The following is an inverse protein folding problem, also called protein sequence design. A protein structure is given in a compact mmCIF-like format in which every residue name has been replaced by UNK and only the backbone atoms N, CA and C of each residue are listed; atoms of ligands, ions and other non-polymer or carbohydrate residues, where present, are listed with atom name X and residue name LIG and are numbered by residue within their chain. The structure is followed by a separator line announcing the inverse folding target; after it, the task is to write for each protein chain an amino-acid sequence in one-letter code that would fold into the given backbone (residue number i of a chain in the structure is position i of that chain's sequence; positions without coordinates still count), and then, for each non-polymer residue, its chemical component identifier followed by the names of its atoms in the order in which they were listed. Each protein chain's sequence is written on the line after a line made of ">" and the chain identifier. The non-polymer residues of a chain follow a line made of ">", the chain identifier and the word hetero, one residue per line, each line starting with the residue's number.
data_IF_413638404718
#
_entry.id   IF_413638404718
#
_cell.length_a   1.000
_cell.length_b   1.000
_cell.length_c   1.000
_cell.angle_alpha   90.00
_cell.angle_beta   90.00
_cell.angle_gamma   90.00
#
_symmetry.space_group_name_H-M   'P 1'
#
loop_
_entity.id
_entity.type
_entity.pdbx_description
1 polymer ?
#
# COMPACT_ATOMS: atom_id res chain seq x y z
N UNK A 1 0.45 8.54 -18.18
CA UNK A 1 1.58 8.41 -17.58
C UNK A 1 1.74 7.17 -17.06
N UNK A 2 2.49 6.51 -17.11
CA UNK A 2 3.14 5.15 -15.99
C UNK A 2 3.59 5.35 -15.02
N UNK A 3 2.95 5.32 -13.42
CA UNK A 3 3.18 6.10 -12.23
C UNK A 3 4.58 5.42 -12.39
N UNK A 4 5.65 6.73 -12.28
CA UNK A 4 6.96 6.40 -11.56
C UNK A 4 8.03 5.84 -10.67
N UNK A 5 6.76 6.43 -9.52
CA UNK A 5 6.65 5.87 -8.15
C UNK A 5 6.99 4.14 -8.17
N UNK A 6 5.93 3.77 -8.59
CA UNK A 6 5.46 2.64 -8.46
C UNK A 6 6.33 1.64 -8.89
N UNK A 7 6.95 1.73 -10.16
CA UNK A 7 7.74 1.32 -11.07
C UNK A 7 9.19 0.97 -10.19
N UNK A 8 9.56 2.21 -9.71
CA UNK A 8 10.96 2.91 -8.95
C UNK A 8 10.80 1.52 -7.65
N UNK A 9 9.73 1.71 -7.01
CA UNK A 9 9.13 0.43 -5.74
C UNK A 9 9.27 -0.82 -6.22
N UNK A 10 9.34 -1.46 -7.77
CA UNK A 10 8.99 -2.78 -8.51
C UNK A 10 10.27 -2.88 -8.60
N UNK A 11 11.22 -2.16 -9.12
CA UNK A 11 12.88 -2.41 -9.43
C UNK A 11 13.18 -2.42 -8.51
N UNK A 12 13.32 -1.82 -7.25
CA UNK A 12 14.00 -1.83 -5.73
C UNK A 12 14.18 -2.54 -5.09
N UNK A 13 12.70 -3.03 -4.97
CA UNK A 13 12.63 -4.68 -4.42
C UNK A 13 12.74 -6.04 -5.42
N UNK A 14 12.98 -5.46 -6.49
CA UNK A 14 12.96 -6.46 -7.45
C UNK A 14 11.80 -7.61 -7.46
N UNK A 15 10.79 -7.46 -7.58
CA UNK A 15 9.42 -7.93 -7.52
C UNK A 15 9.00 -8.55 -8.25
N UNK A 16 8.67 -10.12 -8.53
CA UNK A 16 8.27 -11.18 -9.67
C UNK A 16 6.55 -9.92 -10.29
N UNK A 17 7.07 -9.87 -11.70
CA UNK A 17 5.33 -9.38 -12.58
C UNK A 17 4.04 -9.99 -11.81
N UNK A 18 4.26 -11.30 -11.47
CA UNK A 18 3.12 -11.97 -11.22
C UNK A 18 2.85 -12.11 -9.43
N UNK A 19 3.50 -11.21 -8.84
CA UNK A 19 3.48 -10.83 -7.61
C UNK A 19 2.82 -10.06 -7.39
N UNK A 20 1.16 -10.73 -7.17
CA UNK A 20 0.13 -9.34 -6.92
C UNK A 20 -0.26 -8.86 -5.73
N UNK A 21 0.24 -9.62 -4.50
CA UNK A 21 0.30 -9.22 -3.30
C UNK A 21 1.39 -8.02 -2.95
N UNK A 22 2.39 -7.97 -3.73
CA UNK A 22 3.09 -6.73 -3.67
C UNK A 22 3.12 -5.82 -4.35
N UNK A 23 2.62 -5.81 -5.66
CA UNK A 23 2.11 -4.66 -6.91
C UNK A 23 0.68 -4.16 -5.97
N UNK A 24 0.03 -4.88 -5.50
CA UNK A 24 -1.23 -4.37 -4.72
C UNK A 24 -0.82 -2.92 -3.38
N UNK A 25 0.74 -3.98 -2.57
CA UNK A 25 0.88 -2.93 -1.79
C UNK A 25 1.89 -1.94 -2.26
N UNK A 26 2.64 -1.86 -3.40
CA UNK A 26 3.25 -0.96 -4.01
C UNK A 26 2.68 -0.07 -5.01
N UNK A 27 1.28 -0.44 -5.01
CA UNK A 27 0.27 0.50 -5.29
C UNK A 27 -0.01 2.01 -4.82
N UNK A 28 -0.59 0.87 -3.12
CA UNK A 28 -0.87 1.93 -2.46
C UNK A 28 -0.10 2.82 -1.91
N UNK A 29 1.36 2.34 -1.75
CA UNK A 29 2.62 3.06 -1.05
C UNK A 29 3.15 4.30 -2.27
N UNK A 30 3.27 3.96 -3.45
CA UNK A 30 3.70 4.70 -4.23
C UNK A 30 2.36 5.61 -4.90
N UNK A 31 1.37 5.63 -5.30
CA UNK A 31 0.17 6.06 -5.69
C UNK A 31 0.06 7.45 -4.69
N UNK A 32 0.24 7.61 -3.19
CA UNK A 32 0.07 8.56 -2.14
C UNK A 32 1.12 9.17 -1.72
N UNK A 33 1.05 10.18 -2.22
CA UNK A 33 2.69 10.89 -1.77
C UNK A 33 3.17 11.34 -0.43
N UNK A 34 2.49 11.08 0.73
CA UNK A 34 2.79 10.50 2.05
C UNK A 34 3.30 10.09 2.28
N UNK A 35 2.74 8.39 1.74
CA UNK A 35 3.22 6.98 1.56
C UNK A 35 4.31 7.09 1.17
N UNK A 36 4.62 7.50 0.06
CA UNK A 36 6.20 7.87 -0.54
C UNK A 36 7.28 8.11 -0.62
N UNK A 37 6.74 9.23 0.40
CA UNK A 37 7.54 9.73 0.84
C UNK A 37 8.01 9.23 2.07
N UNK A 38 7.65 8.18 3.24
CA UNK A 38 7.94 7.56 3.98
C UNK A 38 8.01 6.30 4.29
N UNK A 39 8.76 5.47 2.73
CA UNK A 39 8.86 4.20 1.99
C UNK A 39 9.45 3.21 2.34
N UNK A 40 10.20 3.92 3.25
CA UNK A 40 11.83 3.40 3.98
C UNK A 40 11.25 3.04 5.58
N UNK A 41 10.42 3.33 6.01
CA UNK A 41 9.56 3.20 6.93
C UNK A 41 8.61 2.40 7.36
N UNK A 42 7.89 2.29 5.92
CA UNK A 42 6.65 1.12 5.71
C UNK A 42 7.70 0.21 4.85
N UNK A 43 8.55 -0.69 4.29
CA UNK A 43 8.49 -1.06 3.76
C UNK A 43 10.66 -1.53 3.67
N UNK A 44 11.07 -2.80 4.28
CA UNK A 44 11.78 -2.92 4.01
C UNK A 44 12.23 -3.64 2.90
N UNK A 45 13.18 -3.30 2.16
CA UNK A 45 13.75 -3.64 0.51
C UNK A 45 14.93 -4.61 0.79
N UNK A 46 15.41 -4.46 1.63
CA UNK A 46 16.67 -5.68 1.97
C UNK A 46 15.72 -7.11 2.71
N UNK A 47 15.21 -7.00 3.30
CA UNK A 47 13.92 -7.96 3.71
C UNK A 47 12.92 -8.39 2.96
N UNK A 48 12.98 -7.63 2.35
CA UNK A 48 11.50 -7.84 1.84
C UNK A 48 10.22 -8.00 2.86
N UNK A 49 9.98 -6.74 4.30
CA UNK A 49 8.77 -6.90 4.69
C UNK A 49 8.46 -6.06 5.22
N UNK A 50 7.08 -6.11 5.38
CA UNK A 50 6.63 -4.55 6.05
C UNK A 50 7.22 -4.18 7.85
N UNK A 51 6.62 -2.83 7.61
CA UNK A 51 7.27 -2.18 8.93
C UNK A 51 5.82 -2.33 9.35
N UNK A 52 6.16 -2.95 10.74
CA UNK A 52 4.60 -3.45 10.90
C UNK A 52 4.83 -2.08 12.77
N UNK A 53 6.02 -1.73 13.15
CA UNK A 53 5.92 -0.59 14.09
C UNK A 53 5.95 0.42 13.38
N UNK A 54 5.67 0.96 12.32
CA UNK A 54 5.39 1.96 11.50
C UNK A 54 4.55 2.69 11.98
N UNK A 55 3.10 2.16 12.43
CA UNK A 55 2.05 3.18 13.16
C UNK A 55 2.39 3.41 14.52
N UNK A 56 3.50 3.17 15.17
CA UNK A 56 3.67 3.79 15.96
C UNK A 56 4.52 4.91 16.07
N UNK A 57 5.62 4.89 14.83
CA UNK A 57 6.67 6.06 14.39
C UNK A 57 6.01 7.13 13.51
N UNK A 58 4.95 6.96 12.85
CA UNK A 58 5.03 7.47 11.91
C UNK A 58 3.34 8.48 12.35
N UNK A 59 3.34 9.61 11.88
CA UNK A 59 2.27 10.89 11.92
C UNK A 59 1.61 10.22 10.84
N UNK A 60 0.02 9.70 10.96
CA UNK A 60 -0.53 9.57 9.67
C UNK A 60 -1.88 10.43 10.08
N UNK A 61 -2.31 10.93 8.79
CA UNK A 61 -3.69 11.27 8.50
C UNK A 61 -4.67 9.30 8.93
N UNK A 62 -6.04 10.02 9.53
CA UNK A 62 -6.78 8.64 10.02
C UNK A 62 -7.56 7.93 8.23
N UNK A 63 -7.32 8.37 6.97
CA UNK A 63 -7.24 7.82 6.31
C UNK A 63 -6.21 7.72 5.68
N UNK A 64 -5.09 8.43 5.40
CA UNK A 64 -3.78 7.55 5.36
C UNK A 64 -3.58 6.57 6.12
N UNK A 65 -3.68 6.03 7.55
CA UNK A 65 -3.36 5.04 8.53
C UNK A 65 -4.49 3.96 7.51
N UNK A 66 -5.58 4.16 7.33
CA UNK A 66 -6.43 3.09 6.87
C UNK A 66 -5.89 2.49 5.54
N UNK A 67 -5.60 3.46 4.56
CA UNK A 67 -5.20 2.65 3.76
C UNK A 67 -3.70 1.76 3.68
N UNK A 68 -2.57 2.38 4.52
CA UNK A 68 -1.54 1.43 5.10
C UNK A 68 -2.16 0.22 5.60
N UNK A 69 -3.28 -0.19 6.27
CA UNK A 69 -3.76 -1.21 6.95
C UNK A 69 -4.49 -1.91 5.73
N UNK A 70 -4.91 -1.25 4.72
CA UNK A 70 -5.30 -2.00 3.71
C UNK A 70 -3.97 -2.58 2.70
N UNK A 71 -3.30 -1.81 2.53
CA UNK A 71 -1.69 -2.60 1.78
C UNK A 71 -1.34 -3.56 2.08
N UNK A 72 -1.48 -3.19 3.67
CA UNK A 72 -0.31 -4.24 4.48
C UNK A 72 -1.20 -5.97 4.59
N UNK A 73 -3.05 -5.59 4.58
CA UNK A 73 -3.85 -7.10 4.46
C UNK A 73 -3.79 -7.39 3.12
N UNK A 74 -3.54 -6.33 1.97
CA UNK A 74 -3.67 -6.98 0.61
C UNK A 74 -2.17 -8.19 0.44
N UNK A 75 -1.44 -7.34 1.12
CA UNK A 75 0.53 -7.99 0.85
C UNK A 75 -0.20 -9.45 1.28
N UNK A 76 0.06 -9.73 3.05
CA UNK A 76 0.16 -11.01 3.71
C UNK A 76 -1.00 -10.89 4.73
N UNK A 77 -1.96 -10.66 3.96
CA UNK A 77 -2.85 -11.14 5.33
C UNK A 77 -2.76 -10.04 6.98
N UNK A 78 -1.99 -9.39 6.81
CA UNK A 78 -1.23 -8.50 8.23
C UNK A 78 -3.14 -7.99 8.86
N UNK A 79 -3.52 -7.61 10.14
CA UNK A 79 -5.02 -7.55 10.84
C UNK A 79 -4.72 -6.37 10.53
N UNK A 80 -6.58 -6.02 9.97
CA UNK A 80 -7.17 -4.80 9.25
C UNK A 80 -8.00 -4.59 9.77
N UNK A 81 -8.29 -3.05 9.60
CA UNK A 81 -9.89 -3.22 10.20
C UNK A 81 -10.98 -3.64 9.69
N UNK A 82 -12.62 -3.49 9.48
CA UNK A 82 -13.39 -4.13 8.66
C UNK A 82 -13.59 -3.13 7.40
N UNK A 83 -13.87 -3.75 6.32
CA UNK A 83 -13.98 -3.08 5.21
C UNK A 83 -14.68 -1.60 5.44
N UNK A 84 -15.78 -1.26 6.40
CA UNK A 84 -17.03 -0.48 6.68
C UNK A 84 -15.92 0.83 7.13
N UNK A 85 -15.18 0.29 7.93
CA UNK A 85 -14.38 1.27 8.86
C UNK A 85 -13.20 1.56 8.02
N UNK A 86 -12.83 1.07 7.01
CA UNK A 86 -11.38 1.53 6.06
C UNK A 86 -12.26 2.25 5.02
N UNK A 87 -13.38 1.99 4.27
CA UNK A 87 -14.09 2.49 3.12
C UNK A 87 -14.85 3.48 3.38
N UNK A 88 -15.01 4.01 4.58
CA UNK A 88 -16.00 5.45 5.40
C UNK A 88 -15.02 6.54 6.06
N UNK A 89 -13.79 6.18 5.90
CA UNK A 89 -12.71 7.24 6.35
C UNK A 89 -11.51 7.46 5.04
N UNK A 90 -12.29 7.07 3.73
CA UNK A 90 -11.22 7.52 2.83
C UNK A 90 -11.97 9.06 2.37
N UNK A 91 -10.84 9.65 1.47
CA UNK A 91 -11.90 10.46 0.36
C UNK A 91 -11.79 9.69 -0.72
N UNK A 92 -11.93 10.68 -1.85
CA UNK A 92 -12.93 9.96 -3.30
C UNK A 92 -11.51 9.15 -3.74
N UNK A 93 -10.14 10.06 -3.66
CA UNK A 93 -8.68 9.60 -4.26
C UNK A 93 -7.82 8.50 -3.62
N UNK A 94 -8.39 8.40 -2.79
CA UNK A 94 -7.56 7.45 -1.14
C UNK A 94 -8.60 6.38 -1.72
N UNK A 95 -10.15 6.53 -1.96
CA UNK A 95 -10.54 5.52 -2.40
C UNK A 95 -10.89 4.73 -3.64
N UNK A 96 -10.71 5.65 -4.36
CA UNK A 96 -10.21 5.28 -6.05
C UNK A 96 -8.53 4.20 -5.99
N UNK A 97 -7.91 4.91 -5.19
CA UNK A 97 -6.22 4.32 -4.82
C UNK A 97 -6.85 2.67 -4.32
N UNK A 98 -7.61 2.67 -3.27
CA UNK A 98 -8.04 1.48 -2.53
C UNK A 98 -8.38 0.07 -3.53
N UNK A 99 -9.69 0.86 -4.16
CA UNK A 99 -10.50 0.22 -5.16
C UNK A 99 -9.17 -0.92 -6.51
N UNK A 100 -8.24 0.44 -6.85
CA UNK A 100 -6.82 -0.61 -7.77
C UNK A 100 -6.86 -1.15 -7.39
N UNK A 101 -5.60 -0.93 -5.92
CA UNK A 101 -5.03 -2.21 -5.50
C UNK A 101 -5.48 -3.39 -5.42
N UNK A 102 -6.80 -3.33 -4.76
CA UNK A 102 -7.72 -4.77 -4.63
C UNK A 102 -7.94 -5.56 -6.06
N UNK A 103 -8.36 -4.40 -7.40
CA UNK A 103 -8.23 -4.79 -8.24
C UNK A 103 -7.05 -5.49 -9.02
N UNK A 104 -5.81 -5.08 -8.23
CA UNK A 104 -4.52 -5.73 -8.97
C UNK A 104 -4.59 -6.84 -8.03
N UNK A 105 -4.62 -6.89 -6.65
CA UNK A 105 -4.26 -8.18 -5.56
C UNK A 105 -5.45 -9.10 -6.40
N UNK A 106 -6.43 -9.29 -6.87
CA UNK A 106 -7.29 -10.52 -7.39
C UNK A 106 -7.08 -10.37 -8.83
N UNK A 107 -6.02 -10.02 -9.83
CA UNK A 107 -6.10 -10.07 -10.92
C UNK A 107 -7.44 -9.45 -12.19
N UNK A 108 -8.26 -8.79 -11.29
CA UNK A 108 -9.12 -8.12 -11.97
C UNK A 108 -8.74 -6.59 -12.95
N UNK A 109 -7.46 -6.43 -12.94
CA UNK A 109 -7.40 -5.72 -14.63
C UNK A 109 -7.50 -5.45 -15.56
#
# INVERSE_FOLDING_TARGET
>A
MQNKEYYELIERDNTNPKDNERRALFTILSENEELYSKIDSLYDFENHWINDDCFEKIDFSNGTRKLVQLAFNLYNNNPSPTPLEIFSSLDSDNYDLAMKAINIRFNKI
#
